data_IF_839241190628
#
_entry.id   IF_839241190628
#
_cell.length_a   1.000
_cell.length_b   1.000
_cell.length_c   1.000
_cell.angle_alpha   90.00
_cell.angle_beta   90.00
_cell.angle_gamma   90.00
#
_symmetry.space_group_name_H-M   'P 1'
#
loop_
_entity.id
_entity.type
_entity.pdbx_description
1 polymer ?
#
# COMPACT_ATOMS: atom_id res chain seq x y z
N UNK A 1 -10.21 -9.15 -5.42
CA UNK A 1 -9.89 -10.74 -4.33
C UNK A 1 -8.96 -9.78 -3.27
N UNK A 2 -9.51 -10.44 -2.19
CA UNK A 2 -8.60 -10.14 -1.21
C UNK A 2 -7.09 -11.08 -1.14
N UNK A 3 -7.45 -12.61 -1.21
CA UNK A 3 -6.22 -13.55 -1.42
C UNK A 3 -5.20 -13.50 -2.01
N UNK A 4 -6.21 -13.03 -3.94
CA UNK A 4 -4.73 -12.68 -4.39
C UNK A 4 -4.20 -11.61 -4.35
N UNK A 5 -4.47 -10.05 -3.75
CA UNK A 5 -3.24 -9.08 -3.06
C UNK A 5 -2.55 -9.71 -2.16
N UNK A 6 -2.48 -10.25 -1.51
CA UNK A 6 -2.02 -10.94 -0.57
C UNK A 6 -1.12 -12.35 -1.33
N UNK A 7 -1.35 -12.61 -1.86
CA UNK A 7 -0.85 -13.72 -2.60
C UNK A 7 0.04 -13.22 -3.32
N UNK A 8 0.05 -12.01 -4.11
CA UNK A 8 0.77 -11.11 -5.20
C UNK A 8 1.75 -10.03 -4.30
N UNK A 9 1.65 -9.78 -2.91
CA UNK A 9 1.95 -8.65 -1.58
C UNK A 9 1.46 -7.38 -2.44
N UNK A 10 0.65 -6.74 -2.78
CA UNK A 10 0.27 -5.87 -3.79
C UNK A 10 0.31 -4.70 -3.13
N UNK A 11 0.84 -3.75 -3.18
CA UNK A 11 0.90 -2.32 -2.66
C UNK A 11 -0.45 -1.12 -3.68
N UNK A 12 -0.36 -0.42 -3.19
CA UNK A 12 -1.32 0.86 -3.68
C UNK A 12 -1.20 1.88 -3.41
N UNK A 13 -1.90 3.29 -3.95
CA UNK A 13 -1.26 4.35 -4.07
C UNK A 13 -1.08 4.90 -2.57
N UNK A 14 -1.26 4.45 -1.74
CA UNK A 14 -1.75 4.67 -0.17
C UNK A 14 -0.05 3.94 0.42
N UNK A 15 0.16 2.83 -0.30
CA UNK A 15 1.75 2.37 0.76
C UNK A 15 2.28 3.01 1.05
N UNK A 16 2.92 4.54 1.01
CA UNK A 16 3.74 5.47 2.12
C UNK A 16 2.95 5.79 3.33
N UNK A 17 1.73 5.85 3.16
CA UNK A 17 0.78 5.72 4.61
C UNK A 17 0.78 4.76 5.43
N UNK A 18 0.50 3.45 4.83
CA UNK A 18 0.00 2.00 5.57
C UNK A 18 0.72 1.02 5.09
N UNK A 19 1.68 0.85 4.60
CA UNK A 19 2.68 -0.09 4.09
C UNK A 19 1.97 -0.86 2.96
N UNK A 20 2.80 -2.29 2.59
CA UNK A 20 2.15 -3.06 1.92
C UNK A 20 0.73 -4.00 2.26
N UNK A 21 0.58 -4.78 1.58
CA UNK A 21 -0.46 -5.80 1.86
C UNK A 21 0.12 -7.13 3.07
N UNK A 22 1.02 -7.31 2.91
CA UNK A 22 2.06 -7.70 4.30
C UNK A 22 1.70 -7.36 5.42
N UNK A 23 1.89 -5.64 5.62
CA UNK A 23 2.01 -4.93 6.40
C UNK A 23 0.36 -5.07 7.42
N UNK A 24 -0.44 -5.33 6.89
CA UNK A 24 -1.86 -5.89 7.12
C UNK A 24 -2.11 -7.32 7.83
N UNK A 25 -1.68 -8.35 7.05
CA UNK A 25 -2.30 -9.43 7.56
C UNK A 25 -1.90 -9.95 9.20
N UNK A 26 -2.70 -10.40 9.85
CA UNK A 26 -2.47 -10.93 10.94
C UNK A 26 -2.70 -12.40 10.88
N UNK A 27 -3.47 -13.14 10.21
CA UNK A 27 -3.66 -14.35 9.98
C UNK A 27 -4.47 -15.11 8.50
N UNK A 28 -3.97 -15.95 8.75
CA UNK A 28 -4.44 -16.81 7.19
C UNK A 28 -4.41 -18.09 7.57
N UNK A 29 -5.75 -19.07 6.41
CA UNK A 29 -5.73 -19.78 6.33
C UNK A 29 -5.96 -20.70 4.88
N UNK A 30 -4.80 -21.54 4.41
CA UNK A 30 -4.33 -21.64 3.29
C UNK A 30 -4.37 -23.40 3.24
N UNK A 31 -4.72 -23.76 2.27
CA UNK A 31 -5.16 -25.05 1.48
C UNK A 31 -3.58 -25.45 0.49
N UNK A 32 -2.62 -26.48 1.26
CA UNK A 32 -1.56 -26.74 0.66
C UNK A 32 -1.51 -27.90 -0.46
N UNK A 33 -0.69 -28.15 -1.35
CA UNK A 33 -0.59 -29.19 -2.13
C UNK A 33 -0.61 -30.43 -1.30
N UNK A 34 -2.08 -31.18 -1.96
CA UNK A 34 -1.83 -32.57 -1.37
C UNK A 34 -3.81 -32.19 -0.64
N UNK A 35 -3.96 -30.63 -0.37
CA UNK A 35 -5.57 -30.38 0.28
C UNK A 35 -5.46 -30.77 2.04
N UNK A 36 -4.42 -30.58 2.67
CA UNK A 36 -4.06 -30.26 4.23
C UNK A 36 -4.22 -28.69 4.20
N UNK A 37 -4.94 -28.57 4.99
CA UNK A 37 -5.52 -27.17 5.24
C UNK A 37 -4.83 -26.98 6.32
N UNK A 38 -3.84 -25.25 6.23
CA UNK A 38 -2.89 -24.82 8.02
C UNK A 38 -3.29 -23.82 8.06
N UNK A 39 -3.38 -23.07 9.33
CA UNK A 39 -4.11 -22.13 10.12
C UNK A 39 -2.50 -21.52 10.05
N UNK A 40 -2.14 -20.03 9.95
CA UNK A 40 -1.19 -19.55 10.31
C UNK A 40 -1.63 -18.19 10.83
N UNK A 41 -0.56 -17.79 11.41
CA UNK A 41 -0.72 -16.08 12.15
C UNK A 41 -0.14 -16.22 13.76
N UNK A 42 -0.28 -14.84 13.63
CA UNK A 42 0.53 -14.25 15.09
C UNK A 42 -0.25 -14.47 16.57
N UNK A 43 -0.12 -15.00 17.59
CA UNK A 43 -0.48 -14.74 18.63
C UNK A 43 -0.98 -13.90 19.26
N UNK A 44 0.20 -12.85 19.35
CA UNK A 44 0.36 -11.36 19.87
C UNK A 44 0.79 -10.70 18.83
N UNK A 45 0.64 -8.97 19.22
CA UNK A 45 1.50 -8.00 18.19
C UNK A 45 3.04 -8.27 18.29
N UNK A 46 3.30 -9.04 19.50
CA UNK A 46 5.07 -9.25 19.43
C UNK A 46 5.18 -10.87 19.48
N UNK A 47 5.68 -11.77 18.23
CA UNK A 47 5.32 -13.11 18.28
C UNK A 47 6.34 -13.24 17.67
N UNK A 48 7.21 -14.09 18.72
CA UNK A 48 8.79 -14.87 17.75
C UNK A 48 8.33 -16.12 18.44
N UNK A 49 7.88 -16.78 18.34
CA UNK A 49 7.51 -18.44 18.45
C UNK A 49 7.92 -19.08 17.31
N UNK A 50 9.11 -18.81 16.92
CA UNK A 50 9.87 -19.53 15.53
C UNK A 50 9.52 -18.50 14.36
N UNK A 51 9.63 -18.97 13.39
CA UNK A 51 9.56 -18.47 11.88
C UNK A 51 7.83 -18.28 11.55
N UNK A 52 7.66 -16.92 11.04
CA UNK A 52 7.13 -16.16 10.61
C UNK A 52 5.94 -16.67 9.30
N UNK A 53 5.64 -18.08 9.05
CA UNK A 53 5.41 -18.89 7.73
C UNK A 53 4.27 -18.25 7.13
N UNK A 54 4.01 -17.42 7.45
CA UNK A 54 2.69 -16.45 6.30
C UNK A 54 3.34 -16.21 5.41
N UNK A 55 4.76 -15.72 5.99
CA UNK A 55 5.87 -14.87 4.60
C UNK A 55 6.12 -15.52 3.55
N UNK A 56 6.20 -17.09 3.75
CA UNK A 56 6.43 -17.92 2.45
C UNK A 56 4.57 -17.92 1.49
N UNK A 57 3.70 -17.43 1.87
CA UNK A 57 2.98 -17.40 1.11
C UNK A 57 2.25 -16.11 0.61
N UNK A 58 2.42 -14.84 1.33
CA UNK A 58 2.26 -13.26 1.10
C UNK A 58 3.45 -13.57 -0.23
N UNK A 59 3.05 -12.92 -1.44
CA UNK A 59 3.92 -12.78 -2.95
C UNK A 59 4.10 -13.97 -3.20
N UNK A 60 3.78 -15.18 -2.86
CA UNK A 60 3.98 -16.44 -3.77
C UNK A 60 3.15 -16.49 -5.06
N UNK A 61 2.10 -15.75 -5.66
CA UNK A 61 1.64 -16.14 -6.36
C UNK A 61 0.42 -17.23 -7.04
N UNK A 62 0.21 -17.91 -5.20
CA UNK A 62 -0.16 -18.99 -5.05
C UNK A 62 0.49 -20.74 -5.49
N UNK A 63 2.09 -20.19 -5.45
CA UNK A 63 2.87 -21.60 -5.83
C UNK A 63 2.75 -22.20 -4.84
N UNK A 64 2.68 -22.08 -3.53
CA UNK A 64 3.16 -22.98 -2.42
C UNK A 64 1.84 -22.82 -1.83
N UNK A 65 0.07 -22.72 -2.44
CA UNK A 65 -0.74 -23.19 -1.52
C UNK A 65 -2.50 -22.14 -1.91
N UNK A 66 -3.26 -22.77 -2.17
CA UNK A 66 -4.58 -21.33 -2.05
C UNK A 66 -4.59 -20.66 -0.74
N UNK A 67 -4.80 -19.74 -0.92
CA UNK A 67 -5.53 -18.63 0.79
C UNK A 67 -6.89 -18.71 0.61
N UNK A 68 -7.32 -18.88 1.33
CA UNK A 68 -8.80 -19.29 1.67
C UNK A 68 -9.21 -18.40 2.90
N UNK A 69 -8.78 -18.04 3.68
CA UNK A 69 -9.26 -17.17 4.76
C UNK A 69 -8.05 -16.57 4.89
N UNK A 70 -8.16 -14.75 5.21
CA UNK A 70 -7.79 -13.84 5.74
C UNK A 70 -7.70 -12.64 7.01
N UNK A 71 -7.21 -12.47 7.84
CA UNK A 71 -7.54 -11.67 9.05
C UNK A 71 -6.68 -10.61 8.68
N UNK A 72 -7.51 -9.25 9.03
CA UNK A 72 -6.46 -8.31 8.60
C UNK A 72 -6.05 -6.87 9.99
N UNK A 73 -5.78 -6.46 9.98
CA UNK A 73 -5.32 -5.12 11.04
C UNK A 73 -5.80 -4.37 9.79
N UNK A 74 -6.64 -3.18 10.40
CA UNK A 74 -7.35 -1.79 9.71
C UNK A 74 -6.76 -0.73 10.28
N UNK A 75 -6.75 0.51 9.74
CA UNK A 75 -6.43 1.41 10.72
C UNK A 75 -8.32 2.92 10.34
N UNK A 76 -8.11 3.03 11.30
CA UNK A 76 -9.45 4.39 11.36
C UNK A 76 -9.54 4.85 10.09
N UNK A 77 -10.90 5.26 10.07
CA UNK A 77 -10.87 6.31 9.17
C UNK A 77 -10.89 7.44 9.27
N UNK A 78 -9.54 7.90 8.47
CA UNK A 78 -9.02 9.69 8.74
C UNK A 78 -10.43 10.92 8.65
N UNK A 79 -10.14 11.64 9.82
CA UNK A 79 -10.95 12.76 9.97
C UNK A 79 -10.98 13.57 8.96
N UNK A 80 -9.66 14.08 8.67
CA UNK A 80 -9.76 14.69 7.21
C UNK A 80 -8.86 14.11 6.01
N UNK A 81 -8.81 14.76 4.92
CA UNK A 81 -8.23 14.11 4.01
C UNK A 81 -8.65 15.17 2.58
N UNK A 82 -6.80 15.35 2.30
CA UNK A 82 -6.81 16.71 1.33
C UNK A 82 -5.85 16.35 0.25
N UNK A 83 -5.90 16.76 -1.10
CA UNK A 83 -5.48 16.20 -2.06
C UNK A 83 -4.49 17.35 -3.20
N UNK A 84 -3.28 17.84 -2.89
CA UNK A 84 -2.79 18.54 -4.18
C UNK A 84 -2.44 18.42 -5.20
N UNK A 85 -2.49 19.07 -6.27
CA UNK A 85 -2.05 18.69 -7.61
C UNK A 85 -1.09 19.66 -7.95
N UNK A 86 0.15 19.39 -8.23
CA UNK A 86 1.20 20.25 -8.69
C UNK A 86 1.69 20.25 -10.05
N UNK A 87 1.83 21.30 -10.95
CA UNK A 87 2.33 21.26 -11.95
C UNK A 87 3.51 22.00 -11.88
N UNK A 88 4.83 20.95 -12.41
CA UNK A 88 5.93 21.92 -12.68
C UNK A 88 6.86 21.12 -14.00
N UNK A 89 7.56 21.94 -14.45
CA UNK A 89 8.67 21.44 -15.40
C UNK A 89 10.36 21.34 -14.33
N UNK A 90 10.01 21.25 -13.49
CA UNK A 90 11.29 20.76 -12.45
C UNK A 90 11.22 20.45 -11.17
N UNK A 91 11.52 18.60 -11.22
CA UNK A 91 11.16 17.85 -10.55
C UNK A 91 11.89 18.15 -9.26
N UNK A 92 12.84 19.11 -9.31
CA UNK A 92 13.75 19.52 -7.85
C UNK A 92 12.99 20.10 -6.49
N UNK A 93 12.44 20.89 -7.36
CA UNK A 93 11.31 21.59 -6.34
C UNK A 93 10.77 20.81 -5.46
N UNK A 94 10.31 20.18 -6.17
CA UNK A 94 9.42 18.58 -5.55
C UNK A 94 9.81 18.15 -4.38
N UNK A 95 11.39 17.58 -4.50
CA UNK A 95 12.23 17.04 -3.99
C UNK A 95 12.13 17.85 -3.18
N UNK A 96 12.59 19.14 -3.31
CA UNK A 96 12.71 19.90 -2.09
C UNK A 96 11.98 20.06 -0.61
N UNK A 97 10.84 20.45 -1.44
CA UNK A 97 9.66 20.22 -0.85
C UNK A 97 8.88 18.99 0.09
N UNK A 98 9.49 17.81 -0.73
CA UNK A 98 9.30 16.19 0.43
C UNK A 98 10.59 15.60 0.77
N UNK A 99 11.54 16.52 0.96
CA UNK A 99 12.67 15.73 1.54
C UNK A 99 12.72 15.00 2.65
N UNK A 100 11.76 16.33 3.83
CA UNK A 100 11.72 15.68 5.20
C UNK A 100 10.04 15.38 5.33
N UNK A 101 9.42 14.18 4.43
CA UNK A 101 7.82 14.15 3.99
C UNK A 101 6.99 14.02 5.59
N UNK A 102 6.17 14.62 5.48
CA UNK A 102 5.30 14.97 6.62
C UNK A 102 4.74 13.33 6.69
N UNK A 103 4.21 12.79 8.09
CA UNK A 103 3.28 11.77 8.29
C UNK A 103 1.75 11.33 7.77
N UNK A 104 1.66 12.77 7.50
CA UNK A 104 0.06 12.73 7.13
C UNK A 104 0.15 12.29 5.17
N UNK A 105 1.36 12.59 4.73
CA UNK A 105 1.19 12.20 2.96
C UNK A 105 1.18 10.24 3.11
N UNK A 106 0.34 10.16 2.58
CA UNK A 106 -0.53 9.18 2.53
C UNK A 106 -0.09 8.18 1.10
N UNK A 107 0.03 8.99 0.16
CA UNK A 107 0.27 8.59 -1.59
C UNK A 107 0.85 9.91 -2.04
N UNK A 108 1.78 9.93 -2.93
CA UNK A 108 2.50 10.83 -3.91
C UNK A 108 2.65 9.92 -4.94
N UNK A 109 1.55 10.49 -6.32
CA UNK A 109 1.49 10.04 -7.03
C UNK A 109 2.11 10.47 -8.77
N UNK A 110 3.27 10.62 -9.40
CA UNK A 110 3.61 11.20 -10.49
C UNK A 110 3.12 10.71 -11.62
N UNK A 111 2.92 12.18 -12.67
CA UNK A 111 3.01 11.56 -14.26
C UNK A 111 3.39 12.69 -14.68
N UNK A 112 3.81 11.85 -16.02
CA UNK A 112 4.61 12.72 -16.68
C UNK A 112 3.87 13.64 -18.20
N UNK A 113 4.42 14.42 -18.90
CA UNK A 113 3.72 15.43 -20.24
C UNK A 113 3.32 14.38 -20.77
N UNK A 114 3.68 12.63 -21.15
CA UNK A 114 3.17 11.65 -22.47
C UNK A 114 2.14 11.16 -21.70
N UNK A 115 1.87 10.62 -20.35
CA UNK A 115 0.89 10.16 -19.40
C UNK A 115 -0.28 11.26 -18.86
N UNK A 116 -0.05 12.09 -19.19
CA UNK A 116 -0.93 13.67 -18.97
C UNK A 116 -1.70 13.82 -20.68
N UNK A 117 -1.28 13.22 -21.54
CA UNK A 117 -1.69 13.75 -22.83
C UNK A 117 -2.26 12.66 -23.09
N UNK A 118 -2.44 11.37 -22.94
CA UNK A 118 -3.02 10.60 -23.49
C UNK A 118 -4.26 9.88 -22.15
N UNK A 119 -4.17 10.43 -20.91
CA UNK A 119 -5.52 10.92 -20.28
C UNK A 119 -5.84 12.23 -20.70
N UNK A 120 -5.83 13.07 -20.60
CA UNK A 120 -6.95 14.31 -20.61
C UNK A 120 -6.56 15.12 -22.26
N UNK A 121 -5.33 14.65 -22.99
CA UNK A 121 -4.88 15.79 -24.25
C UNK A 121 -4.57 16.83 -24.27
N UNK A 122 -4.23 17.33 -23.37
CA UNK A 122 -3.74 18.87 -22.75
C UNK A 122 -2.71 18.63 -21.42
N UNK A 123 -1.91 18.22 -21.71
CA UNK A 123 -0.53 18.59 -20.83
C UNK A 123 -0.17 20.10 -20.38
N UNK A 124 -0.49 20.49 -19.37
CA UNK A 124 0.14 21.91 -18.82
C UNK A 124 1.35 22.23 -18.14
N UNK A 125 2.31 20.75 -18.30
CA UNK A 125 3.40 21.07 -17.54
C UNK A 125 4.45 19.62 -18.01
N UNK A 126 5.04 19.67 -17.29
CA UNK A 126 6.19 18.65 -17.67
C UNK A 126 5.84 17.78 -16.64
N UNK A 127 5.22 17.53 -15.73
CA UNK A 127 4.85 16.98 -15.01
C UNK A 127 3.87 17.37 -14.19
N UNK A 128 3.12 16.93 -14.07
CA UNK A 128 1.75 16.86 -13.05
C UNK A 128 1.94 15.93 -11.64
N UNK A 129 2.14 16.09 -10.18
CA UNK A 129 2.40 15.29 -8.86
C UNK A 129 1.18 15.74 -8.02
N UNK A 130 0.04 14.62 -7.61
CA UNK A 130 -0.67 14.37 -6.67
C UNK A 130 -0.46 13.71 -5.53
N UNK A 131 -0.54 14.66 -4.16
CA UNK A 131 0.14 14.31 -2.85
C UNK A 131 -1.30 14.27 -2.05
N UNK A 132 -1.70 13.26 -1.53
CA UNK A 132 -2.64 12.77 -0.69
C UNK A 132 -2.00 13.02 0.87
N UNK A 133 -2.49 13.77 1.40
CA UNK A 133 -2.73 14.23 3.07
C UNK A 133 -4.02 13.63 3.93
N UNK A 134 -4.08 13.30 4.83
CA UNK A 134 -4.82 12.04 6.07
C UNK A 134 -4.76 12.88 7.30
N UNK A 135 -5.17 13.01 7.87
CA UNK A 135 -4.91 13.45 9.38
C UNK A 135 -6.41 12.73 10.11
N UNK A 136 -5.72 13.12 11.11
CA UNK A 136 -6.71 12.56 12.76
C UNK A 136 -7.34 14.14 13.49
N UNK A 137 -6.80 15.26 12.88
CA UNK A 137 -6.95 16.45 13.82
C UNK A 137 -6.38 17.77 12.12
N UNK A 138 -7.58 18.70 12.89
CA UNK A 138 -7.48 19.75 12.17
C UNK A 138 -6.05 20.53 12.15
N UNK A 139 -5.08 20.49 12.87
CA UNK A 139 -4.33 21.45 13.22
C UNK A 139 -3.10 20.50 13.29
N UNK A 140 -2.85 19.36 12.84
CA UNK A 140 -2.01 18.34 12.30
C UNK A 140 -1.25 18.92 10.50
#
# INVERSE_FOLDING_TARGET
MIGGNVATNAAGAKFIGYGATRNHVQNMTVVLPGGEIVELGKTADKDATGPNLMELFIGSEGIFGFIIDVTFKTYPIPKFSESVILHTNNLFEVYELLKEPSKMITAIEFLDFNSQHLLDGNAKSKYEILIELNSDSKRD
#
